data_IF_607149013768
#
_entry.id   IF_607149013768
#
_cell.length_a   1.000
_cell.length_b   1.000
_cell.length_c   1.000
_cell.angle_alpha   90.00
_cell.angle_beta   90.00
_cell.angle_gamma   90.00
#
_symmetry.space_group_name_H-M   'P 1'
#
loop_
_entity.id
_entity.type
_entity.pdbx_description
1 polymer ?
#
# COMPACT_ATOMS: atom_id res chain seq x y z
N UNK A 1 27.09 15.49 38.79
CA UNK A 1 26.21 15.13 37.11
C UNK A 1 24.90 14.81 37.09
N UNK A 2 24.16 15.76 36.74
CA UNK A 2 22.69 15.67 35.90
C UNK A 2 22.63 14.99 35.09
N UNK A 3 22.15 14.16 34.94
CA UNK A 3 22.14 13.07 33.26
C UNK A 3 20.67 14.14 32.95
N UNK A 4 20.94 14.58 31.67
CA UNK A 4 19.81 15.02 30.69
C UNK A 4 19.20 13.41 29.84
N UNK A 5 18.24 13.01 30.45
CA UNK A 5 17.12 11.78 30.10
C UNK A 5 16.63 12.75 29.04
N UNK A 6 16.96 12.53 27.58
CA UNK A 6 16.32 12.58 26.24
C UNK A 6 14.97 12.24 26.26
N UNK A 7 14.13 12.70 26.71
CA UNK A 7 12.53 12.70 26.76
C UNK A 7 12.24 12.52 25.08
N UNK A 8 12.39 11.67 24.53
CA UNK A 8 11.70 11.48 22.93
C UNK A 8 10.15 11.70 23.43
N UNK A 9 9.91 12.46 22.48
CA UNK A 9 8.50 13.19 22.62
C UNK A 9 8.18 12.32 21.30
N UNK A 10 7.27 11.40 21.77
CA UNK A 10 6.43 10.22 21.20
C UNK A 10 5.36 11.38 20.37
N UNK A 11 5.78 11.22 19.08
CA UNK A 11 5.21 12.13 17.95
C UNK A 11 3.62 11.10 17.81
N UNK A 12 2.46 12.04 18.25
CA UNK A 12 1.26 11.27 18.14
C UNK A 12 0.53 11.43 16.76
N UNK A 13 0.14 10.36 16.47
CA UNK A 13 -0.45 10.48 14.97
C UNK A 13 -1.70 11.41 15.09
N UNK A 14 -1.42 12.70 14.35
CA UNK A 14 -2.62 13.99 14.60
C UNK A 14 -3.90 13.78 13.85
N UNK A 15 -4.56 14.07 14.52
CA UNK A 15 -5.79 13.79 14.07
C UNK A 15 -6.76 15.05 13.71
N UNK A 16 -7.49 15.46 12.83
CA UNK A 16 -7.81 16.63 12.42
C UNK A 16 -9.47 16.30 12.31
N UNK A 17 -10.56 17.38 12.32
CA UNK A 17 -11.97 17.25 11.96
C UNK A 17 -12.22 17.94 10.54
N UNK A 18 -12.15 17.66 9.60
CA UNK A 18 -12.94 18.46 8.24
C UNK A 18 -13.77 18.53 8.17
N UNK A 19 -14.65 19.97 8.22
CA UNK A 19 -16.42 20.29 7.90
C UNK A 19 -16.18 20.72 6.42
N UNK A 20 -17.35 19.85 5.79
CA UNK A 20 -17.20 20.74 4.34
C UNK A 20 -18.91 20.44 3.86
N UNK A 21 -19.07 21.81 3.64
CA UNK A 21 -20.91 22.01 3.52
C UNK A 21 -21.04 22.23 1.99
N UNK A 22 -22.05 21.28 1.21
CA UNK A 22 -22.19 21.44 0.09
C UNK A 22 -23.78 21.34 0.19
N UNK A 23 -24.28 22.17 -0.66
CA UNK A 23 -25.96 21.82 -1.24
C UNK A 23 -26.74 20.79 -0.99
N UNK A 24 -25.78 19.75 -1.85
CA UNK A 24 -26.95 18.48 -1.90
C UNK A 24 -26.99 17.69 -0.56
N UNK A 25 -26.33 18.39 0.81
CA UNK A 25 -27.17 17.94 1.98
C UNK A 25 -27.50 18.81 2.67
N UNK A 26 -28.50 18.83 3.80
CA UNK A 26 -29.14 19.51 4.72
C UNK A 26 -28.26 20.21 5.66
N UNK A 27 -26.86 19.41 5.77
CA UNK A 27 -26.03 19.89 7.23
C UNK A 27 -24.84 19.97 6.57
N UNK A 28 -23.49 20.41 7.15
CA UNK A 28 -22.47 19.92 6.26
C UNK A 28 -22.41 18.55 6.90
N UNK A 29 -20.70 18.24 6.17
CA UNK A 29 -20.65 16.47 6.24
C UNK A 29 -19.27 16.86 6.80
N UNK A 30 -18.98 16.01 8.18
CA UNK A 30 -17.81 16.27 8.59
C UNK A 30 -16.98 14.81 9.09
N UNK A 31 -15.57 14.74 9.04
CA UNK A 31 -15.05 13.67 8.59
C UNK A 31 -13.63 13.84 9.35
N UNK A 32 -13.33 12.85 9.87
CA UNK A 32 -12.05 12.53 10.79
C UNK A 32 -10.72 12.29 9.69
N UNK A 33 -9.83 13.29 9.41
CA UNK A 33 -8.67 12.99 8.83
C UNK A 33 -7.70 12.59 9.93
N UNK A 34 -6.87 10.98 10.02
CA UNK A 34 -5.84 10.39 10.21
C UNK A 34 -4.91 10.95 9.68
N UNK A 35 -3.76 11.84 9.95
CA UNK A 35 -2.71 11.59 9.61
C UNK A 35 -1.08 10.49 9.58
N UNK A 36 -0.36 9.90 9.32
CA UNK A 36 0.54 9.00 9.76
C UNK A 36 1.99 10.18 10.51
N UNK A 37 2.17 9.04 11.73
CA UNK A 37 3.58 9.81 12.64
C UNK A 37 4.63 10.66 11.83
N UNK A 38 4.87 10.42 10.66
CA UNK A 38 5.74 11.02 9.77
C UNK A 38 5.16 11.72 9.15
N UNK A 39 4.01 12.43 8.98
CA UNK A 39 3.90 13.79 8.57
C UNK A 39 3.85 15.29 8.35
N UNK A 40 4.51 14.90 9.93
CA UNK A 40 5.04 16.47 10.65
C UNK A 40 6.36 16.45 10.26
N UNK A 41 7.10 15.30 10.21
CA UNK A 41 8.36 15.31 10.23
C UNK A 41 9.38 15.06 8.74
N UNK A 42 8.36 14.27 7.79
CA UNK A 42 9.03 14.08 6.52
C UNK A 42 8.12 14.95 5.34
N UNK A 43 8.35 16.52 5.15
CA UNK A 43 7.78 17.48 4.67
C UNK A 43 8.05 17.22 2.85
N UNK A 44 8.83 16.45 2.21
CA UNK A 44 8.70 16.37 1.17
C UNK A 44 7.69 14.73 0.51
N UNK A 45 7.17 13.77 1.30
CA UNK A 45 6.59 12.75 1.19
C UNK A 45 5.53 13.15 0.96
N UNK A 46 4.64 12.44 0.06
CA UNK A 46 3.44 12.10 -0.13
C UNK A 46 3.03 11.02 -0.14
N UNK A 47 1.59 10.65 0.72
CA UNK A 47 0.75 10.02 1.47
C UNK A 47 -0.19 8.94 0.20
N UNK A 48 -0.76 7.51 0.51
CA UNK A 48 -1.68 6.85 -0.20
C UNK A 48 -3.01 7.69 0.94
N UNK A 49 -4.11 7.80 0.35
CA UNK A 49 -5.67 7.99 0.97
C UNK A 49 -6.32 6.85 1.33
N UNK A 50 -6.80 6.56 2.13
CA UNK A 50 -7.53 5.52 2.37
C UNK A 50 -8.85 6.05 3.03
N UNK A 51 -9.90 5.57 2.43
CA UNK A 51 -11.53 6.01 2.90
C UNK A 51 -12.11 4.94 3.58
N UNK A 52 -12.87 4.88 4.73
CA UNK A 52 -13.73 4.11 4.94
C UNK A 52 -15.36 4.83 5.65
N UNK A 53 -16.51 4.31 5.57
CA UNK A 53 -17.36 5.41 5.66
C UNK A 53 -18.25 4.79 6.94
N UNK A 54 -17.48 3.64 7.45
CA UNK A 54 -18.01 3.08 8.61
C UNK A 54 -17.75 4.08 9.85
N UNK A 55 -18.20 4.74 10.66
CA UNK A 55 -17.79 5.83 11.78
C UNK A 55 -16.66 5.02 13.47
N UNK A 56 -17.16 3.65 12.75
CA UNK A 56 -16.55 3.29 14.03
C UNK A 56 -15.19 2.25 13.45
N UNK A 57 -14.47 2.50 11.87
CA UNK A 57 -13.64 1.92 11.07
C UNK A 57 -12.20 2.97 11.92
N UNK A 58 -12.47 4.20 12.43
CA UNK A 58 -11.45 4.96 12.92
C UNK A 58 -10.79 4.30 13.40
N UNK A 59 -11.06 3.61 14.99
CA UNK A 59 -10.33 3.05 15.70
C UNK A 59 -9.80 2.07 15.39
N UNK A 60 -10.40 0.91 14.60
CA UNK A 60 -9.59 -0.30 14.39
C UNK A 60 -8.01 0.02 12.93
N UNK A 61 -9.09 0.62 11.86
CA UNK A 61 -8.10 1.37 11.41
C UNK A 61 -6.53 1.95 10.88
N UNK A 62 -6.84 2.72 12.24
CA UNK A 62 -5.60 3.91 12.64
C UNK A 62 -4.54 3.02 13.47
N UNK A 63 -5.16 1.66 14.22
CA UNK A 63 -4.51 1.02 15.13
C UNK A 63 -3.71 -0.27 14.19
N UNK A 64 -4.34 -0.50 12.94
CA UNK A 64 -3.71 -1.51 11.75
C UNK A 64 -2.28 -0.68 11.33
N UNK A 65 -2.96 0.34 10.87
CA UNK A 65 -1.85 1.45 10.24
C UNK A 65 -0.40 1.61 11.16
N UNK A 66 -0.78 1.76 12.43
CA UNK A 66 0.15 2.22 12.90
C UNK A 66 0.75 0.99 13.03
N UNK A 67 0.30 0.12 13.53
CA UNK A 67 1.15 -1.34 13.36
C UNK A 67 1.82 -1.73 12.31
N UNK A 68 0.95 -1.96 11.25
CA UNK A 68 1.55 -2.21 10.11
C UNK A 68 2.95 -1.88 9.02
N UNK A 69 2.29 -0.34 9.51
CA UNK A 69 3.45 0.74 8.54
C UNK A 69 4.65 1.10 9.32
N UNK A 70 4.98 0.48 10.74
CA UNK A 70 6.30 0.99 11.77
C UNK A 70 6.76 -0.38 12.33
N UNK A 71 6.63 -1.48 11.88
CA UNK A 71 7.39 -2.37 12.65
C UNK A 71 7.78 -3.53 11.63
N UNK A 72 8.74 -2.96 10.83
CA UNK A 72 10.16 -3.75 10.29
C UNK A 72 9.22 -4.22 8.86
N UNK A 73 8.50 -4.59 8.47
CA UNK A 73 8.01 -5.06 7.27
C UNK A 73 7.47 -4.18 6.93
N UNK A 74 6.88 -3.54 7.04
CA UNK A 74 5.69 -2.78 6.68
C UNK A 74 4.97 -2.75 5.50
N UNK A 75 3.84 -3.79 5.48
CA UNK A 75 2.77 -4.79 4.80
C UNK A 75 1.89 -3.09 4.43
N UNK A 76 2.07 -1.92 5.06
CA UNK A 76 0.90 -0.97 4.90
C UNK A 76 2.07 0.05 4.29
N UNK A 77 2.01 0.73 3.29
CA UNK A 77 1.97 2.32 3.14
C UNK A 77 1.84 3.37 4.31
N UNK A 78 2.41 4.21 4.97
CA UNK A 78 2.26 5.12 5.54
C UNK A 78 0.98 5.94 4.77
N UNK A 79 -0.45 5.87 5.21
CA UNK A 79 -1.63 6.38 4.85
C UNK A 79 -2.49 7.48 5.54
N UNK A 80 -2.76 8.47 4.80
CA UNK A 80 -3.84 9.05 5.48
C UNK A 80 -5.32 8.68 5.37
N UNK A 81 -5.90 8.34 6.74
CA UNK A 81 -7.06 7.65 6.80
C UNK A 81 -8.13 8.80 7.26
N UNK A 82 -9.17 8.41 5.87
CA UNK A 82 -10.69 9.56 5.97
C UNK A 82 -11.97 8.55 6.34
N UNK A 83 -12.78 8.80 7.82
CA UNK A 83 -13.68 8.31 8.35
C UNK A 83 -14.74 9.52 8.72
N UNK A 84 -15.92 8.91 8.86
CA UNK A 84 -16.99 10.00 8.69
C UNK A 84 -16.51 10.43 10.53
N UNK A 85 -16.64 11.43 10.86
CA UNK A 85 -17.14 12.16 12.14
C UNK A 85 -17.97 11.70 13.23
N UNK A 86 -19.02 11.79 12.36
CA UNK A 86 -20.55 11.21 12.56
C UNK A 86 -21.69 10.60 11.30
N UNK A 87 -22.49 9.29 12.25
CA UNK A 87 -23.67 9.20 11.49
C UNK A 87 -22.75 8.14 10.42
N UNK A 88 -24.01 8.08 9.89
CA UNK A 88 -23.58 7.03 8.43
C UNK A 88 -24.26 7.35 7.17
N UNK A 89 -23.52 8.51 6.28
CA UNK A 89 -24.12 9.30 5.44
C UNK A 89 -24.55 8.05 4.02
N UNK A 90 -24.30 6.89 3.92
CA UNK A 90 -24.68 5.41 3.21
C UNK A 90 -26.44 5.64 2.75
N UNK A 91 -26.71 5.70 3.76
CA UNK A 91 -28.36 5.55 3.35
C UNK A 91 -28.72 6.80 2.53
N UNK A 92 -28.25 8.08 1.73
CA UNK A 92 -28.57 8.42 0.75
C UNK A 92 -27.65 8.30 -0.34
N UNK A 93 -27.48 7.29 -0.32
CA UNK A 93 -25.76 6.44 -1.82
C UNK A 93 -26.89 5.58 -2.73
N UNK A 94 -28.24 5.51 -2.10
CA UNK A 94 -28.54 4.31 -2.81
C UNK A 94 -30.15 4.42 -3.34
N UNK A 95 -29.78 4.42 -4.57
CA UNK A 95 -31.59 4.39 -5.04
C UNK A 95 -32.03 2.98 -5.78
N UNK A 96 -33.15 2.87 -5.62
CA UNK A 96 -33.86 1.41 -6.32
C UNK A 96 -33.14 0.80 -7.75
N UNK A 97 -32.61 1.67 -8.44
CA UNK A 97 -31.42 1.61 -9.79
C UNK A 97 -30.23 1.06 -9.61
N UNK A 98 -29.69 1.35 -8.20
CA UNK A 98 -28.62 1.32 -7.72
C UNK A 98 -27.65 2.10 -8.49
N UNK A 99 -28.14 3.34 -9.05
CA UNK A 99 -26.79 4.64 -9.39
C UNK A 99 -26.53 5.21 -8.47
N UNK A 100 -25.28 5.62 -8.86
CA UNK A 100 -24.46 6.97 -8.31
C UNK A 100 -25.57 7.85 -7.67
N UNK A 101 -25.22 8.19 -6.47
CA UNK A 101 -25.64 8.86 -6.09
C UNK A 101 -25.29 10.53 -5.15
N UNK A 102 -25.73 11.12 -4.91
CA UNK A 102 -25.11 12.35 -4.42
C UNK A 102 -24.06 12.34 -3.50
N UNK A 103 -23.60 11.35 -2.58
CA UNK A 103 -22.58 11.16 -2.03
C UNK A 103 -21.46 10.77 -2.82
N UNK A 104 -21.58 10.04 -3.70
CA UNK A 104 -20.31 9.93 -4.66
C UNK A 104 -19.57 10.86 -5.61
N UNK A 105 -20.93 11.44 -6.02
CA UNK A 105 -20.71 12.61 -6.49
C UNK A 105 -19.86 13.83 -5.77
N UNK A 106 -20.56 14.28 -4.42
CA UNK A 106 -19.72 14.98 -3.53
C UNK A 106 -18.68 14.41 -2.99
N UNK A 107 -17.77 13.30 -2.87
CA UNK A 107 -16.64 12.83 -3.27
C UNK A 107 -15.64 13.38 -4.50
N UNK A 108 -16.15 13.14 -5.40
CA UNK A 108 -15.78 13.66 -6.74
C UNK A 108 -14.97 15.05 -6.52
N UNK A 109 -16.28 15.74 -6.61
CA UNK A 109 -16.15 16.95 -6.64
C UNK A 109 -16.13 17.91 -5.64
N UNK A 110 -16.09 17.39 -4.11
CA UNK A 110 -15.70 18.24 -3.09
C UNK A 110 -14.57 17.41 -2.04
N UNK A 111 -14.92 16.33 -1.73
CA UNK A 111 -14.22 15.56 -0.38
C UNK A 111 -12.50 15.26 -0.82
N UNK A 112 -12.63 14.35 -1.79
CA UNK A 112 -11.70 14.00 -3.07
C UNK A 112 -10.39 15.45 -3.03
N UNK A 113 -11.00 16.36 -3.88
CA UNK A 113 -10.44 17.64 -4.36
C UNK A 113 -9.75 18.76 -2.95
N UNK A 114 -10.62 18.24 -2.10
CA UNK A 114 -10.16 19.26 -1.12
C UNK A 114 -9.30 18.93 0.12
N UNK A 115 -9.04 17.31 -0.11
CA UNK A 115 -8.16 16.72 0.61
C UNK A 115 -6.90 16.85 -0.11
N UNK A 116 -6.92 16.75 -1.60
CA UNK A 116 -6.05 16.92 -2.25
C UNK A 116 -5.18 18.34 -2.09
N UNK A 117 -5.84 19.16 -1.73
CA UNK A 117 -5.66 20.53 -1.68
C UNK A 117 -4.60 20.91 -0.17
N UNK A 118 -5.58 19.99 1.18
CA UNK A 118 -5.11 20.50 1.92
C UNK A 118 -3.57 19.35 2.45
N UNK A 119 -4.06 18.31 1.78
CA UNK A 119 -2.81 17.52 2.53
C UNK A 119 -2.13 16.74 0.91
N UNK A 120 -1.01 16.46 1.66
CA UNK A 120 0.05 16.12 0.60
C UNK A 120 -0.04 14.58 0.21
N UNK A 121 -1.39 14.10 -0.50
CA UNK A 121 -1.64 12.78 -1.00
C UNK A 121 -0.82 12.64 -2.85
N UNK A 122 -0.74 11.30 -2.69
CA UNK A 122 0.18 10.77 -4.09
C UNK A 122 -0.84 10.39 -5.10
N UNK A 123 -2.00 10.51 -4.87
CA UNK A 123 -3.01 9.93 -5.94
C UNK A 123 -3.86 8.95 -6.20
N UNK A 124 -2.91 7.92 -5.17
CA UNK A 124 -3.40 5.95 -4.88
C UNK A 124 -4.57 6.82 -3.63
N UNK A 125 -5.65 6.17 -4.39
CA UNK A 125 -6.99 6.22 -3.22
C UNK A 125 -7.63 4.63 -3.22
N UNK A 126 -7.61 4.59 -1.72
CA UNK A 126 -8.16 2.52 -2.00
C UNK A 126 -9.59 3.29 -1.12
N UNK A 127 -10.64 2.45 -1.47
CA UNK A 127 -12.30 2.32 -0.76
C UNK A 127 -12.30 1.25 0.02
N UNK A 128 -12.57 1.10 1.52
CA UNK A 128 -12.39 0.00 2.27
C UNK A 128 -14.31 0.41 2.86
N UNK A 129 -14.75 -0.96 2.49
CA UNK A 129 -16.60 -0.40 3.49
C UNK A 129 -17.25 -2.10 3.78
N UNK A 130 -17.60 -2.25 4.64
CA UNK A 130 -18.78 -3.43 5.36
C UNK A 130 -20.17 -3.19 5.15
N UNK A 131 -20.16 -4.39 5.15
CA UNK A 131 -21.94 -4.33 5.22
C UNK A 131 -22.35 -3.51 3.94
N UNK A 132 -23.04 -2.29 4.42
CA UNK A 132 -24.12 -1.50 3.36
C UNK A 132 -22.81 -0.63 2.58
N UNK A 133 -21.60 -0.01 3.27
CA UNK A 133 -20.87 0.61 3.08
C UNK A 133 -20.09 -0.18 1.90
N UNK A 134 -19.72 -1.67 2.52
CA UNK A 134 -18.91 -2.32 1.08
C UNK A 134 -19.89 -2.26 -0.34
N UNK A 135 -21.34 -2.43 -0.03
CA UNK A 135 -22.11 -1.93 -1.21
C UNK A 135 -22.04 -0.57 -2.00
N UNK A 136 -21.68 0.75 -1.04
CA UNK A 136 -20.99 2.27 -1.46
C UNK A 136 -19.61 1.66 -2.48
N UNK A 137 -18.56 0.80 -1.95
CA UNK A 137 -17.33 0.79 -2.49
C UNK A 137 -17.85 -0.27 -3.65
N UNK A 138 -18.60 -1.13 -3.98
CA UNK A 138 -19.03 -1.79 -5.22
C UNK A 138 -19.83 -0.97 -6.28
N UNK A 139 -20.72 0.31 -5.87
CA UNK A 139 -20.85 1.16 -6.34
C UNK A 139 -20.25 2.38 -7.26
N UNK A 140 -18.85 2.73 -5.75
CA UNK A 140 -18.06 3.41 -6.85
C UNK A 140 -16.88 2.55 -7.74
N UNK A 141 -16.84 1.42 -8.42
CA UNK A 141 -15.82 0.58 -8.77
C UNK A 141 -16.45 1.07 -9.80
N UNK A 142 -17.87 0.91 -10.46
CA UNK A 142 -17.99 0.79 -11.74
C UNK A 142 -19.62 2.19 -11.87
N UNK A 143 -19.54 3.11 -11.40
CA UNK A 143 -20.45 4.12 -10.99
C UNK A 143 -19.55 5.06 -11.41
N UNK A 144 -18.05 5.14 -10.36
CA UNK A 144 -16.81 6.14 -10.29
C UNK A 144 -15.77 5.72 -10.87
N UNK A 145 -15.35 5.07 -11.57
CA UNK A 145 -14.46 3.84 -11.76
C UNK A 145 -12.97 4.66 -11.30
N UNK A 146 -12.63 5.98 -11.37
CA UNK A 146 -11.47 7.14 -11.49
C UNK A 146 -11.33 7.60 -10.25
N UNK A 147 -12.35 7.25 -9.05
CA UNK A 147 -12.82 7.83 -8.15
C UNK A 147 -11.40 7.16 -7.09
N UNK A 148 -11.06 5.78 -7.17
CA UNK A 148 -10.64 4.75 -6.40
C UNK A 148 -9.57 3.86 -6.87
N UNK A 149 -8.22 3.66 -6.73
CA UNK A 149 -7.37 2.51 -7.29
C UNK A 149 -7.34 0.96 -6.67
N UNK A 150 -7.75 0.88 -5.60
CA UNK A 150 -8.40 0.13 -4.99
C UNK A 150 -9.47 0.06 -4.02
N UNK A 151 -9.97 -1.25 -4.12
CA UNK A 151 -11.74 -1.45 -3.73
C UNK A 151 -11.10 -2.41 -2.28
N UNK A 152 -11.67 -2.27 -1.29
CA UNK A 152 -11.80 -3.64 -0.38
C UNK A 152 -13.52 -3.65 0.37
N UNK A 153 -14.04 -4.85 -0.47
CA UNK A 153 -15.53 -5.19 0.01
C UNK A 153 -15.62 -5.87 0.68
N UNK A 154 -16.49 -5.81 1.61
CA UNK A 154 -16.30 -6.58 3.13
C UNK A 154 -17.67 -7.05 3.08
N UNK A 155 -18.15 -8.19 3.04
CA UNK A 155 -19.64 -8.99 3.49
C UNK A 155 -20.98 -7.37 3.07
N UNK A 156 -20.61 -7.25 1.34
CA UNK A 156 -21.55 -6.12 1.22
C UNK A 156 -22.96 -6.29 1.42
N UNK A 157 -23.88 -5.65 1.66
CA UNK A 157 -25.36 -5.82 1.99
C UNK A 157 -25.54 -6.01 0.14
N UNK A 158 -26.29 -6.83 -0.42
CA UNK A 158 -26.66 -7.01 -1.81
C UNK A 158 -28.28 -7.89 -2.00
N UNK A 159 -29.20 -7.05 -0.84
CA UNK A 159 -31.15 -7.64 -0.91
C UNK A 159 -30.92 -6.22 -2.01
N UNK A 160 -31.74 -6.28 -2.92
CA UNK A 160 -32.77 -5.69 -3.82
C UNK A 160 -33.26 -4.79 -3.65
N UNK A 161 -34.09 -4.92 -2.37
CA UNK A 161 -34.72 -4.00 -1.58
C UNK A 161 -34.06 -2.71 -1.43
N UNK A 162 -32.77 -3.26 -0.79
CA UNK A 162 -31.76 -1.97 -0.09
C UNK A 162 -31.30 -1.50 -1.10
N UNK A 163 -30.62 -1.95 -1.90
CA UNK A 163 -29.12 -1.13 -2.46
C UNK A 163 -29.19 -2.00 -4.00
N UNK A 164 -29.72 -2.74 -4.65
CA UNK A 164 -30.10 -3.15 -5.87
C UNK A 164 -28.61 -3.64 -7.15
N UNK A 165 -27.52 -3.49 -6.51
CA UNK A 165 -26.11 -3.12 -6.65
C UNK A 165 -26.16 -4.22 -7.94
N UNK A 166 -26.68 -5.29 -7.88
CA UNK A 166 -26.08 -6.69 -8.77
C UNK A 166 -26.60 -6.66 -9.79
N UNK A 167 -27.97 -5.38 -10.17
CA UNK A 167 -28.38 -5.24 -11.32
C UNK A 167 -27.74 -4.80 -12.39
N UNK A 168 -27.24 -5.40 -13.36
CA UNK A 168 -26.20 -5.45 -14.31
C UNK A 168 -25.30 -4.90 -14.00
N UNK A 169 -24.62 -5.21 -12.77
CA UNK A 169 -23.10 -5.48 -12.24
C UNK A 169 -21.81 -5.46 -13.28
N UNK A 170 -22.19 -6.77 -14.13
CA UNK A 170 -21.32 -7.34 -14.39
C UNK A 170 -20.99 -6.71 -16.18
N UNK A 171 -22.06 -5.97 -16.28
CA UNK A 171 -22.34 -5.16 -17.89
C UNK A 171 -21.40 -3.66 -17.22
N UNK A 172 -21.86 -3.18 -16.21
CA UNK A 172 -20.93 -2.28 -15.94
C UNK A 172 -19.59 -2.13 -15.80
N UNK A 173 -19.19 -3.15 -14.93
CA UNK A 173 -17.59 -4.11 -14.83
C UNK A 173 -16.36 -4.03 -16.29
N UNK A 174 -17.86 -5.06 -17.15
CA UNK A 174 -16.92 -5.00 -18.89
C UNK A 174 -16.18 -3.57 -19.28
N UNK A 175 -17.69 -2.56 -19.31
CA UNK A 175 -17.22 -1.40 -19.21
C UNK A 175 -16.13 -0.24 -19.15
N UNK A 176 -15.37 -1.08 -17.51
CA UNK A 176 -14.16 -0.31 -17.04
C UNK A 176 -13.00 -0.42 -17.96
N UNK A 177 -12.56 0.66 -17.97
CA UNK A 177 -11.32 1.25 -19.11
C UNK A 177 -10.04 0.65 -18.42
N UNK A 178 -9.11 0.55 -19.52
CA UNK A 178 -7.62 0.02 -19.17
C UNK A 178 -7.20 0.18 -17.80
N UNK A 179 -7.36 1.77 -16.77
CA UNK A 179 -6.69 1.95 -16.11
C UNK A 179 -6.60 0.54 -15.08
N UNK A 180 -5.52 0.16 -14.72
CA UNK A 180 -5.30 -0.71 -13.06
C UNK A 180 -6.29 0.05 -12.04
N UNK A 181 -7.36 -1.44 -11.87
CA UNK A 181 -7.94 -1.44 -10.44
C UNK A 181 -7.39 -2.69 -9.59
N UNK A 182 -7.40 -2.64 -8.06
CA UNK A 182 -7.62 -3.59 -7.22
C UNK A 182 -8.82 -3.95 -6.54
N UNK A 183 -9.44 -5.34 -6.65
CA UNK A 183 -10.82 -5.17 -5.90
C UNK A 183 -10.55 -6.79 -5.17
N UNK A 184 -10.82 -6.43 -3.84
CA UNK A 184 -10.72 -7.89 -3.18
C UNK A 184 -12.08 -7.73 -2.89
N UNK A 185 -12.94 -8.64 -2.54
CA UNK A 185 -14.36 -9.44 -2.16
C UNK A 185 -14.37 -10.11 -1.14
N UNK A 186 -14.77 -10.13 -0.22
CA UNK A 186 -14.75 -10.76 0.96
C UNK A 186 -15.96 -10.99 2.07
N UNK A 187 -15.90 -12.29 2.14
CA UNK A 187 -17.27 -13.00 3.51
C UNK A 187 -17.23 -13.86 4.01
N UNK A 188 -18.04 -13.87 4.79
CA UNK A 188 -17.95 -15.02 6.16
C UNK A 188 -19.34 -16.08 5.87
N UNK A 189 -19.93 -16.80 6.40
CA UNK A 189 -20.81 -17.77 6.84
C UNK A 189 -21.71 -18.13 7.98
N UNK A 190 -21.34 -16.83 8.59
CA UNK A 190 -22.25 -16.78 9.88
C UNK A 190 -23.61 -16.24 9.82
N UNK A 191 -24.85 -16.32 10.96
CA UNK A 191 -26.21 -15.91 10.86
C UNK A 191 -26.34 -14.81 10.36
N UNK A 192 -25.51 -14.00 10.01
CA UNK A 192 -25.69 -12.81 10.19
C UNK A 192 -25.78 -12.14 8.59
N UNK A 193 -24.63 -13.40 7.75
CA UNK A 193 -24.57 -13.40 6.31
C UNK A 193 -25.05 -14.91 5.63
N UNK A 194 -26.07 -15.40 6.36
CA UNK A 194 -26.95 -16.35 5.87
C UNK A 194 -27.93 -15.98 4.55
N UNK A 195 -28.92 -14.76 4.86
CA UNK A 195 -29.18 -14.44 3.89
C UNK A 195 -28.89 -13.74 2.08
N UNK A 196 -27.62 -13.74 2.60
CA UNK A 196 -26.33 -13.09 1.73
C UNK A 196 -25.94 -13.86 0.87
N UNK A 197 -25.55 -15.49 1.15
CA UNK A 197 -24.92 -16.50 0.72
C UNK A 197 -24.96 -16.16 -0.72
N UNK A 198 -26.09 -16.34 -0.84
CA UNK A 198 -26.81 -16.77 -3.02
C UNK A 198 -25.95 -15.42 -3.76
N UNK A 199 -26.27 -14.63 -2.79
CA UNK A 199 -25.99 -12.97 -3.81
C UNK A 199 -24.68 -12.95 -3.70
N UNK A 200 -23.95 -13.48 -2.67
CA UNK A 200 -22.53 -13.62 -2.64
C UNK A 200 -22.38 -14.48 -3.98
N UNK A 201 -22.52 -15.45 -3.92
CA UNK A 201 -21.99 -16.25 -5.06
C UNK A 201 -22.23 -15.89 -6.39
N UNK A 202 -23.62 -15.18 -6.83
CA UNK A 202 -23.64 -14.36 -8.08
C UNK A 202 -22.84 -13.45 -8.08
N UNK A 203 -23.07 -12.10 -6.96
CA UNK A 203 -21.41 -11.62 -7.57
C UNK A 203 -20.00 -11.90 -8.04
N UNK A 204 -19.40 -13.09 -7.21
CA UNK A 204 -18.36 -13.39 -7.73
C UNK A 204 -18.41 -14.38 -8.94
N UNK A 205 -20.24 -15.06 -9.30
CA UNK A 205 -19.74 -15.36 -11.07
C UNK A 205 -19.78 -13.73 -11.72
N UNK A 206 -20.53 -12.75 -11.25
CA UNK A 206 -20.54 -11.56 -12.69
C UNK A 206 -19.52 -10.99 -12.07
N UNK A 207 -18.73 -10.96 -10.85
CA UNK A 207 -17.19 -10.75 -11.17
C UNK A 207 -15.98 -11.68 -12.09
N UNK A 208 -16.09 -12.79 -11.59
CA UNK A 208 -15.45 -13.56 -12.66
C UNK A 208 -15.56 -13.71 -14.57
N UNK A 209 -16.86 -13.63 -15.05
CA UNK A 209 -17.34 -13.15 -16.21
C UNK A 209 -17.23 -12.46 -16.38
N UNK A 210 -16.94 -11.04 -16.15
CA UNK A 210 -17.32 -9.53 -16.77
C UNK A 210 -15.16 -9.00 -16.29
N UNK A 211 -14.82 -8.99 -15.26
CA UNK A 211 -13.39 -8.40 -14.81
C UNK A 211 -12.75 -8.27 -15.92
N UNK A 212 -12.52 -6.91 -16.66
CA UNK A 212 -11.19 -6.78 -17.65
C UNK A 212 -10.26 -6.82 -17.13
N UNK A 213 -9.03 -7.28 -18.35
CA UNK A 213 -7.59 -7.18 -17.35
C UNK A 213 -7.17 -6.32 -16.93
N UNK A 214 -7.73 -5.09 -16.51
CA UNK A 214 -7.40 -3.98 -16.33
C UNK A 214 -7.62 -4.01 -14.41
N UNK A 215 -8.76 -4.86 -14.07
CA UNK A 215 -8.97 -5.05 -12.84
C UNK A 215 -8.41 -6.18 -11.91
N UNK A 216 -7.11 -6.21 -11.10
CA UNK A 216 -6.58 -7.53 -10.39
C UNK A 216 -7.57 -7.73 -9.70
N UNK A 217 -8.23 -8.70 -9.29
CA UNK A 217 -9.48 -8.73 -8.11
C UNK A 217 -9.24 -10.42 -7.68
N UNK A 218 -9.61 -10.17 -6.62
CA UNK A 218 -9.64 -11.05 -5.24
C UNK A 218 -10.61 -11.38 -4.55
N UNK A 219 -10.83 -12.94 -4.04
CA UNK A 219 -11.87 -13.55 -3.40
C UNK A 219 -11.48 -14.15 -1.90
N UNK A 220 -12.07 -13.85 -1.42
CA UNK A 220 -11.92 -14.45 -0.21
C UNK A 220 -13.04 -15.05 1.24
N UNK A 221 -13.14 -16.50 1.35
CA UNK A 221 -14.52 -16.61 2.52
C UNK A 221 -13.88 -17.00 3.47
N UNK A 222 -14.04 -15.91 4.84
CA UNK A 222 -13.83 -16.20 6.06
C UNK A 222 -14.69 -17.09 7.16
N UNK A 223 -15.45 -18.35 5.95
CA UNK A 223 -15.86 -19.29 6.72
C UNK A 223 -16.01 -19.58 8.50
N UNK A 224 -14.41 -19.87 8.69
CA UNK A 224 -14.54 -20.00 10.21
C UNK A 224 -14.26 -18.96 11.35
N UNK A 225 -14.95 -18.01 11.00
CA UNK A 225 -14.36 -16.39 11.35
C UNK A 225 -15.75 -15.54 11.86
N UNK A 226 -15.65 -14.90 12.74
CA UNK A 226 -17.12 -14.06 13.30
C UNK A 226 -17.20 -13.06 12.47
N UNK A 227 -18.66 -12.55 12.25
CA UNK A 227 -18.85 -11.24 11.55
C UNK A 227 -18.16 -10.28 11.77
N UNK A 228 -17.74 -9.82 13.04
CA UNK A 228 -17.19 -8.51 13.30
C UNK A 228 -15.78 -8.77 13.28
N UNK A 229 -14.97 -9.81 12.96
CA UNK A 229 -13.37 -9.81 12.59
C UNK A 229 -13.22 -9.95 11.27
N UNK A 230 -14.43 -9.66 10.43
CA UNK A 230 -14.20 -9.43 8.91
C UNK A 230 -13.55 -8.58 8.43
N UNK A 231 -14.29 -6.75 9.05
CA UNK A 231 -13.61 -5.77 8.60
C UNK A 231 -11.69 -5.84 8.85
N UNK A 232 -11.76 -6.46 9.99
CA UNK A 232 -9.62 -6.18 10.45
C UNK A 232 -9.15 -7.48 9.52
N UNK A 233 -9.59 -8.52 9.36
CA UNK A 233 -8.94 -9.64 8.76
C UNK A 233 -9.01 -9.39 6.70
N UNK A 234 -10.33 -8.73 6.65
CA UNK A 234 -10.36 -8.50 5.28
C UNK A 234 -9.37 -7.25 4.55
N UNK A 235 -9.01 -6.22 5.87
CA UNK A 235 -8.55 -4.96 5.55
C UNK A 235 -7.30 -5.35 5.48
N UNK A 236 -6.57 -5.62 6.54
CA UNK A 236 -5.29 -6.59 6.51
C UNK A 236 -4.60 -7.46 4.99
N UNK A 237 -5.44 -8.64 4.89
CA UNK A 237 -5.23 -9.28 3.67
C UNK A 237 -5.41 -8.13 2.48
N UNK A 238 -6.55 -6.98 2.57
CA UNK A 238 -6.20 -6.36 0.72
C UNK A 238 -5.20 -5.51 0.86
N UNK A 239 -4.98 -4.95 2.05
CA UNK A 239 -3.33 -3.81 2.16
C UNK A 239 -2.21 -4.79 1.34
N UNK A 240 -2.33 -6.03 2.21
CA UNK A 240 -0.77 -6.83 1.59
C UNK A 240 -1.04 -7.31 0.27
N UNK A 241 -1.99 -7.05 -0.12
CA UNK A 241 -2.23 -7.68 -1.70
C UNK A 241 -2.43 -6.61 -2.77
N UNK A 242 -2.76 -5.14 -2.33
CA UNK A 242 -2.71 -3.85 -3.02
C UNK A 242 -0.93 -3.67 -3.32
N UNK A 243 -0.17 -4.11 -2.02
CA UNK A 243 1.29 -3.37 -2.08
C UNK A 243 2.45 -4.62 -1.92
N UNK A 244 1.68 -5.70 -2.66
CA UNK A 244 2.62 -6.78 -2.50
C UNK A 244 4.02 -6.39 -3.59
N UNK A 245 3.24 -6.03 -4.95
CA UNK A 245 4.91 -5.63 -5.74
C UNK A 245 5.46 -4.95 -5.14
N UNK A 246 5.35 -3.99 -4.32
CA UNK A 246 6.41 -3.00 -3.44
C UNK A 246 6.76 -3.60 -2.40
N UNK A 247 6.33 -4.78 -2.20
CA UNK A 247 7.18 -5.29 -0.69
C UNK A 247 7.97 -6.96 -0.92
N UNK A 248 7.39 -7.11 -1.85
CA UNK A 248 8.24 -8.58 -1.82
C UNK A 248 9.49 -8.74 -3.24
N UNK A 249 8.89 -7.47 -4.05
CA UNK A 249 9.58 -7.10 -5.08
C UNK A 249 9.44 -8.64 -6.18
N UNK A 250 10.52 -8.46 -6.87
CA UNK A 250 10.28 -9.65 -7.93
C UNK A 250 11.58 -10.54 -7.62
N UNK A 251 11.33 -11.94 -7.58
CA UNK A 251 11.93 -13.14 -7.13
C UNK A 251 13.08 -12.85 -8.69
N UNK A 252 14.71 -13.64 -7.87
CA UNK A 252 15.28 -13.40 -9.09
C UNK A 252 15.45 -14.21 -10.02
N UNK A 253 14.49 -15.31 -10.02
CA UNK A 253 14.10 -16.41 -11.22
C UNK A 253 13.20 -15.73 -11.88
N UNK A 254 12.77 -14.63 -11.55
CA UNK A 254 11.37 -14.46 -12.80
C UNK A 254 11.81 -14.02 -13.82
N UNK A 255 10.86 -13.82 -14.64
CA UNK A 255 10.91 -13.80 -16.20
C UNK A 255 11.87 -12.47 -16.63
N UNK A 256 11.16 -11.59 -15.65
CA UNK A 256 12.26 -10.05 -15.79
C UNK A 256 13.24 -9.91 -14.86
N UNK A 257 13.77 -10.32 -13.94
CA UNK A 257 14.85 -10.24 -12.84
C UNK A 257 16.03 -10.98 -13.83
N UNK A 258 15.66 -12.39 -14.48
CA UNK A 258 16.78 -12.65 -15.58
C UNK A 258 17.28 -12.14 -16.84
N UNK A 259 16.34 -11.10 -17.07
CA UNK A 259 17.03 -10.36 -18.13
C UNK A 259 17.50 -8.80 -17.66
N UNK A 260 18.06 -8.82 -16.18
CA UNK A 260 18.58 -7.98 -15.93
C UNK A 260 18.39 -6.49 -15.23
N UNK A 261 19.12 -5.81 -14.79
CA UNK A 261 18.87 -4.47 -13.76
C UNK A 261 17.85 -3.58 -14.94
N UNK A 262 18.15 -3.67 -16.36
CA UNK A 262 17.04 -2.65 -17.03
C UNK A 262 15.44 -2.84 -17.40
N UNK A 263 15.81 -4.22 -17.08
CA UNK A 263 14.45 -4.67 -17.17
C UNK A 263 13.61 -4.92 -16.23
N UNK A 264 14.20 -4.95 -14.61
CA UNK A 264 13.86 -4.73 -13.13
C UNK A 264 13.04 -3.06 -13.70
N UNK A 265 14.20 -2.25 -13.64
CA UNK A 265 14.05 -1.09 -13.82
C UNK A 265 12.85 -0.37 -14.96
N UNK A 266 13.11 -0.97 -15.89
CA UNK A 266 11.97 -0.82 -16.51
C UNK A 266 10.52 -1.12 -16.07
N UNK A 267 10.16 -2.41 -15.45
CA UNK A 267 8.86 -2.86 -14.75
C UNK A 267 8.59 -2.21 -13.77
N UNK A 268 9.49 -2.05 -12.91
CA UNK A 268 9.24 -0.62 -11.86
C UNK A 268 8.51 0.97 -12.12
N UNK A 269 9.25 1.17 -13.38
CA UNK A 269 8.53 2.68 -13.63
C UNK A 269 7.35 2.24 -14.33
N UNK A 270 6.87 1.18 -15.01
CA UNK A 270 5.69 0.75 -15.13
C UNK A 270 4.61 0.74 -13.92
N UNK A 271 5.01 0.05 -13.58
CA UNK A 271 4.17 -0.33 -11.35
C UNK A 271 4.08 1.48 -11.54
N UNK A 272 5.22 2.57 -11.39
CA UNK A 272 5.09 3.49 -10.93
C UNK A 272 3.84 4.30 -12.10
N UNK A 273 4.22 4.22 -12.67
CA UNK A 273 3.21 5.32 -14.29
C UNK A 273 2.20 4.53 -14.15
N UNK A 274 1.75 3.45 -14.19
CA UNK A 274 0.36 2.83 -14.60
C UNK A 274 -0.57 2.48 -13.53
N UNK A 275 0.16 1.81 -12.50
CA UNK A 275 -0.76 1.00 -11.32
C UNK A 275 -0.44 1.72 -10.21
N UNK A 276 0.12 2.50 -9.61
CA UNK A 276 0.40 2.91 -8.48
C UNK A 276 0.32 4.79 -8.69
N UNK A 277 0.71 5.22 -9.68
CA UNK A 277 0.72 6.67 -9.45
C UNK A 277 2.03 7.63 -8.57
N UNK A 278 2.67 7.11 -8.38
CA UNK A 278 3.65 7.09 -7.10
C UNK A 278 4.95 6.25 -7.70
N UNK A 279 6.29 6.93 -7.21
CA UNK A 279 7.41 6.26 -7.34
C UNK A 279 7.75 5.07 -6.77
N UNK A 280 7.76 3.49 -7.44
CA UNK A 280 7.97 2.73 -6.64
C UNK A 280 9.46 2.15 -7.38
N UNK A 281 10.55 2.13 -5.74
CA UNK A 281 11.76 2.02 -5.92
C UNK A 281 11.95 0.11 -6.36
N UNK A 282 13.11 0.18 -7.61
CA UNK A 282 13.06 -1.14 -7.99
C UNK A 282 14.33 -1.84 -7.28
N UNK A 283 15.19 -1.21 -5.77
CA UNK A 283 15.94 -1.34 -5.08
C UNK A 283 15.88 -2.11 -4.63
N UNK A 284 15.20 -3.22 -4.11
CA UNK A 284 15.21 -4.33 -3.77
C UNK A 284 15.08 -5.53 -4.77
N UNK A 285 14.83 -5.62 -5.51
CA UNK A 285 14.67 -6.64 -6.84
C UNK A 285 15.91 -6.75 -7.45
N UNK A 286 16.70 -5.34 -7.45
CA UNK A 286 18.28 -5.08 -8.08
C UNK A 286 19.07 -5.97 -7.01
N UNK A 287 18.89 -5.80 -5.78
CA UNK A 287 19.59 -6.55 -4.45
C UNK A 287 19.23 -7.82 -4.80
N UNK A 288 18.20 -8.44 -4.77
CA UNK A 288 17.94 -9.59 -4.88
C UNK A 288 18.96 -10.47 -5.78
N UNK A 289 18.41 -9.86 -6.94
CA UNK A 289 19.16 -10.17 -8.00
C UNK A 289 20.57 -10.36 -8.03
N UNK A 290 21.31 -9.76 -7.64
CA UNK A 290 22.55 -9.45 -6.95
C UNK A 290 23.10 -10.29 -6.77
N UNK A 291 22.55 -10.14 -4.99
CA UNK A 291 22.84 -11.67 -4.11
C UNK A 291 22.50 -13.57 -4.77
N UNK A 292 21.30 -13.19 -5.30
CA UNK A 292 21.27 -14.74 -6.13
C UNK A 292 22.15 -15.12 -7.15
N UNK A 293 22.93 -13.78 -7.60
CA UNK A 293 24.41 -14.01 -8.73
C UNK A 293 25.54 -14.06 -7.90
N UNK A 294 25.52 -13.45 -6.64
CA UNK A 294 26.79 -13.86 -5.84
C UNK A 294 26.95 -15.44 -5.30
N UNK A 295 26.35 -15.84 -5.53
CA UNK A 295 26.22 -17.45 -5.05
C UNK A 295 26.72 -18.18 -5.91
N UNK A 296 26.90 -17.91 -7.18
CA UNK A 296 26.84 -18.84 -8.42
C UNK A 296 28.25 -17.81 -9.45
N UNK A 297 27.83 -16.97 -9.44
CA UNK A 297 28.81 -15.73 -10.33
C UNK A 297 29.03 -14.64 -10.01
N UNK A 298 30.16 -14.46 -8.42
CA UNK A 298 30.60 -13.32 -8.25
C UNK A 298 30.79 -11.83 -9.20
N UNK A 299 31.49 -12.17 -10.35
CA UNK A 299 31.72 -11.00 -11.08
C UNK A 299 30.20 -10.38 -11.93
N UNK A 300 29.22 -11.33 -12.27
CA UNK A 300 28.50 -10.98 -12.32
C UNK A 300 27.11 -10.26 -11.59
N UNK A 301 27.23 -10.47 -10.21
CA UNK A 301 26.88 -10.03 -9.03
C UNK A 301 27.58 -8.56 -8.96
N UNK A 302 28.62 -8.07 -9.23
CA UNK A 302 29.66 -6.72 -9.35
C UNK A 302 29.01 -6.18 -10.47
N UNK A 303 28.50 -6.77 -11.45
CA UNK A 303 27.92 -5.72 -12.72
C UNK A 303 26.92 -5.38 -12.13
N UNK A 304 25.84 -6.07 -11.38
CA UNK A 304 24.42 -5.65 -11.05
C UNK A 304 24.83 -4.96 -9.91
N UNK A 305 25.42 -5.07 -9.10
CA UNK A 305 25.54 -4.07 -7.39
C UNK A 305 26.52 -2.66 -8.33
N UNK A 306 27.49 -2.54 -9.19
CA UNK A 306 27.74 -1.35 -9.91
C UNK A 306 26.38 -0.64 -10.73
N UNK A 307 25.73 -1.23 -11.40
CA UNK A 307 24.40 -0.64 -12.02
C UNK A 307 23.70 -0.09 -10.88
N UNK A 308 23.49 -0.91 -9.46
CA UNK A 308 22.51 -0.34 -8.65
C UNK A 308 23.19 1.20 -7.69
N UNK A 309 24.54 0.71 -7.74
CA UNK A 309 25.55 1.97 -7.07
C UNK A 309 24.84 3.04 -8.11
N UNK A 310 25.05 2.95 -9.70
CA UNK A 310 24.52 4.24 -10.51
C UNK A 310 23.66 4.73 -10.43
N UNK A 311 22.29 3.89 -10.11
CA UNK A 311 21.02 4.20 -9.70
C UNK A 311 21.12 4.73 -8.31
N UNK A 312 21.88 4.36 -6.88
CA UNK A 312 21.80 4.82 -5.86
C UNK A 312 22.87 5.58 -5.37
N UNK A 313 24.09 6.28 -5.67
CA UNK A 313 25.22 6.51 -5.49
C UNK A 313 25.38 7.36 -3.79
N UNK A 314 23.98 7.45 -3.56
CA UNK A 314 24.18 8.15 -1.93
C UNK A 314 24.14 7.01 -0.84
N UNK A 315 23.57 6.13 -1.47
CA UNK A 315 22.90 4.77 -0.21
C UNK A 315 24.01 4.20 -0.15
N UNK A 316 24.53 3.87 1.59
CA UNK A 316 25.05 3.14 2.34
C UNK A 316 25.27 1.26 1.66
N UNK A 317 24.09 1.28 1.78
CA UNK A 317 23.62 -0.26 1.45
C UNK A 317 24.42 -0.36 0.16
N UNK A 318 23.89 0.19 -1.27
CA UNK A 318 24.69 -0.10 -2.52
C UNK A 318 26.55 -0.33 -2.28
N UNK A 319 26.82 0.79 -1.66
CA UNK A 319 28.20 0.64 -1.29
C UNK A 319 28.95 -0.84 -0.67
N UNK A 320 28.06 -1.36 0.18
CA UNK A 320 28.53 -2.72 1.21
C UNK A 320 28.00 -3.66 0.43
N UNK A 321 26.72 -3.90 -0.21
CA UNK A 321 26.79 -4.84 -1.79
C UNK A 321 27.72 -4.86 -2.47
N UNK A 322 28.07 -4.23 -3.15
CA UNK A 322 29.34 -4.08 -3.97
C UNK A 322 30.75 -4.29 -3.04
N UNK A 323 31.11 -4.20 -2.04
CA UNK A 323 31.93 -4.35 -1.12
C UNK A 323 31.94 -5.70 -0.55
N UNK A 324 30.66 -6.62 -0.55
CA UNK A 324 30.60 -7.81 -0.25
C UNK A 324 30.70 -8.74 -1.95
N UNK A 325 30.56 -8.12 -2.67
CA UNK A 325 30.78 -8.89 -3.74
C UNK A 325 32.30 -8.98 -4.34
N UNK A 326 32.79 -7.70 -4.13
CA UNK A 326 34.29 -7.69 -4.30
C UNK A 326 35.06 -8.44 -3.18
N UNK A 327 35.03 -8.91 -1.78
CA UNK A 327 35.37 -9.73 -1.31
C UNK A 327 35.48 -10.81 -1.51
N UNK A 328 34.46 -11.72 -1.84
CA UNK A 328 34.24 -13.09 -2.04
C UNK A 328 34.63 -13.18 -3.83
N UNK A 329 35.12 -12.14 -3.98
CA UNK A 329 35.74 -11.81 -5.34
C UNK A 329 38.17 -12.13 -5.11
N UNK A 330 38.09 -12.16 -3.67
CA UNK A 330 38.89 -12.15 -3.31
C UNK A 330 40.06 -10.59 -3.74
N UNK A 331 39.25 -9.40 -4.28
CA UNK A 331 39.46 -8.10 -3.89
C UNK A 331 39.43 -7.28 -2.80
N UNK A 332 40.23 -7.73 -1.68
CA UNK A 332 39.76 -6.84 -0.58
C UNK A 332 40.11 -5.34 -0.63
N UNK A 333 41.09 -5.44 -1.01
CA UNK A 333 41.45 -4.29 -1.25
C UNK A 333 40.41 -3.03 -1.67
N UNK A 334 39.77 -3.30 -2.78
CA UNK A 334 38.56 -2.99 -3.02
C UNK A 334 37.42 -2.91 -2.17
N UNK A 335 37.43 -4.11 -1.88
CA UNK A 335 35.99 -3.73 -0.81
C UNK A 335 36.04 -3.05 0.29
N UNK A 336 37.41 -3.40 0.81
CA UNK A 336 37.38 -1.77 1.82
C UNK A 336 37.27 -0.32 1.72
N UNK A 337 37.83 0.20 0.58
CA UNK A 337 37.56 0.90 -0.05
C UNK A 337 36.15 1.33 -0.17
N UNK A 338 35.43 0.57 -0.78
CA UNK A 338 34.22 0.97 -0.72
C UNK A 338 32.93 0.46 0.68
N UNK A 339 33.70 -0.35 1.13
CA UNK A 339 33.37 -0.40 2.87
C UNK A 339 33.50 1.05 3.34
N UNK A 340 34.57 1.84 3.31
CA UNK A 340 35.06 2.94 4.14
C UNK A 340 33.66 4.06 3.58
N UNK A 341 33.75 3.95 2.36
CA UNK A 341 32.52 4.81 1.59
C UNK A 341 30.97 4.46 2.14
N UNK A 342 30.44 3.54 2.76
CA UNK A 342 29.20 2.71 3.23
C UNK A 342 29.57 3.23 4.58
N UNK A 343 30.36 2.86 5.68
CA UNK A 343 30.71 4.04 6.84
C UNK A 343 30.32 5.54 6.57
N UNK A 344 31.30 6.44 5.85
CA UNK A 344 31.29 7.54 5.79
C UNK A 344 29.56 7.88 5.46
N UNK A 345 28.80 7.57 4.80
CA UNK A 345 27.65 7.53 4.49
C UNK A 345 26.45 6.90 4.99
N UNK A 346 26.66 5.91 5.97
CA UNK A 346 25.92 5.91 7.41
C UNK A 346 25.77 6.65 8.59
N UNK A 347 26.87 7.55 8.34
CA UNK A 347 26.85 8.61 9.47
C UNK A 347 25.47 8.97 10.02
N UNK A 348 24.72 10.04 9.38
CA UNK A 348 23.49 10.21 9.67
C UNK A 348 22.19 9.57 9.94
N UNK A 349 22.87 7.59 9.78
CA UNK A 349 21.49 6.40 9.52
C UNK A 349 21.50 6.42 11.24
N UNK A 350 20.50 5.42 11.37
CA UNK A 350 20.24 4.87 12.67
C UNK A 350 21.31 4.22 13.18
N UNK A 351 21.62 4.38 14.88
CA UNK A 351 22.77 3.61 15.81
C UNK A 351 23.20 2.15 15.10
N UNK A 352 21.68 1.28 14.74
CA UNK A 352 22.27 -0.12 14.26
C UNK A 352 22.30 -0.51 12.82
N UNK A 353 22.31 0.48 11.53
CA UNK A 353 23.39 0.61 10.43
C UNK A 353 24.57 1.07 10.86
N UNK A 354 24.64 1.96 11.51
CA UNK A 354 26.25 2.83 11.65
C UNK A 354 27.01 1.36 12.16
N UNK A 355 26.16 0.69 13.44
CA UNK A 355 27.06 -0.24 13.60
C UNK A 355 27.43 -1.81 13.29
N UNK A 356 26.60 -1.64 12.06
CA UNK A 356 26.73 -2.40 10.95
C UNK A 356 27.55 -2.37 10.13
N UNK A 357 27.79 -1.27 9.50
CA UNK A 357 28.60 -0.90 8.52
C UNK A 357 30.12 -1.07 9.13
N UNK A 358 30.52 -0.30 10.11
CA UNK A 358 31.60 -0.56 10.85
C UNK A 358 31.93 -1.98 11.21
N UNK A 359 31.14 -2.70 11.34
CA UNK A 359 31.70 -3.62 11.72
C UNK A 359 31.92 -5.11 10.78
N UNK A 360 31.37 -4.84 9.58
CA UNK A 360 32.06 -5.03 8.31
C UNK A 360 33.23 -4.53 7.75
N UNK A 361 33.15 -3.32 7.68
CA UNK A 361 34.95 -2.95 7.69
C UNK A 361 35.79 -3.53 8.28
N UNK A 362 35.54 -3.57 9.96
CA UNK A 362 37.01 -4.18 10.84
C UNK A 362 36.84 -5.71 10.34
N UNK A 363 35.86 -6.70 10.06
CA UNK A 363 35.79 -7.63 9.28
C UNK A 363 36.79 -7.65 7.82
N UNK A 364 36.63 -7.04 7.11
CA UNK A 364 37.31 -7.30 5.82
C UNK A 364 38.72 -6.54 6.34
N UNK A 365 39.05 -5.50 7.01
CA UNK A 365 40.82 -5.29 7.47
C UNK A 365 41.78 -6.59 8.00
N UNK A 366 40.36 -7.04 8.94
CA UNK A 366 41.34 -8.37 9.57
C UNK A 366 41.53 -9.40 8.67
N UNK A 367 40.50 -9.50 8.03
CA UNK A 367 40.48 -10.96 6.38
C UNK A 367 42.16 -10.49 5.87
N UNK A 368 42.31 -8.92 5.64
CA UNK A 368 43.24 -8.60 4.61
C UNK A 368 44.57 -8.54 5.26
N UNK A 369 44.59 -8.45 6.87
CA UNK A 369 45.82 -9.06 7.60
C UNK A 369 46.31 -10.19 7.76
N UNK A 370 44.97 -11.07 7.76
CA UNK A 370 45.42 -12.59 7.76
C UNK A 370 46.08 -13.59 6.34
N UNK A 371 45.79 -12.71 5.03
CA UNK A 371 46.83 -12.37 3.90
C UNK A 371 47.44 -12.53 3.69
#
# INVERSE_FOLDING_TARGET
MLGLASLSTLVKAEQVVLTIADQRFEQPLEFNVQLPKSYSQKQNKRYVLMFDFHPNAKSYLTGMHDWMSLNGEWPWLETIIVTPAYGNPVARLFDATGKTTPLLDFFETQLVPEIDKQYRTNGFRIFSGFRVNGSVVLSSLVNKPNLFNAHIVISPELTPERVNILKGYGKKLAKLNDKPRYLLFTHGETIKEDHQQQRYSQLKEEISANAPASLQWQYQNYKAHYFMSLPVLSTAYGIEQIFDEIHNGLAPESKIARQGVDAIVAHYKRLSTEKFGFEVSPKSSINALGFHLLETSPEQAIKVFNQALALYPQDAYAYHHLAKAYAQSNKLAKAIELQEKAVSLAANMLTWHKKRQASYLAELRALAQAL
#
